data_IF_576140276863
#
_entry.id   IF_576140276863
#
_cell.length_a   1.000
_cell.length_b   1.000
_cell.length_c   1.000
_cell.angle_alpha   90.00
_cell.angle_beta   90.00
_cell.angle_gamma   90.00
#
_symmetry.space_group_name_H-M   'P 1'
#
loop_
_entity.id
_entity.type
_entity.pdbx_description
1 polymer ?
#
# COMPACT_ATOMS: atom_id res chain seq x y z
N UNK A 1 -40.42 105.84 -1.35
CA UNK A 1 -40.08 104.85 -0.17
C UNK A 1 -40.25 103.62 -1.17
N UNK A 2 -38.69 102.82 -1.06
CA UNK A 2 -39.23 101.70 -1.91
C UNK A 2 -39.73 100.23 -1.68
N UNK A 3 -40.36 99.68 -2.01
CA UNK A 3 -40.80 98.20 -1.37
C UNK A 3 -39.67 97.19 -1.59
N UNK A 4 -39.50 96.71 0.17
CA UNK A 4 -38.59 95.55 -0.17
C UNK A 4 -39.40 94.37 -0.82
N UNK A 5 -38.93 93.41 -1.86
CA UNK A 5 -39.20 92.17 -2.48
C UNK A 5 -38.36 91.22 -1.31
N UNK A 6 -39.21 90.90 -0.62
CA UNK A 6 -38.76 89.55 0.16
C UNK A 6 -38.74 88.63 -1.05
N UNK A 7 -37.43 87.73 -1.13
CA UNK A 7 -36.89 86.39 -1.44
C UNK A 7 -37.48 85.44 -1.41
N UNK A 8 -38.81 84.57 -1.76
CA UNK A 8 -38.99 83.58 -1.52
C UNK A 8 -38.16 82.57 -0.71
N UNK A 9 -38.76 81.92 0.50
CA UNK A 9 -38.05 80.99 0.96
C UNK A 9 -37.75 79.55 0.38
N UNK A 10 -37.03 79.06 -0.30
CA UNK A 10 -36.18 77.93 -0.64
C UNK A 10 -37.02 76.84 0.44
N UNK A 11 -37.61 76.04 -0.48
CA UNK A 11 -38.77 75.30 0.64
C UNK A 11 -37.44 73.72 0.48
N UNK A 12 -36.62 73.76 1.69
CA UNK A 12 -35.86 72.99 1.62
C UNK A 12 -36.63 71.23 2.23
N UNK A 13 -37.29 70.85 2.13
CA UNK A 13 -38.31 70.29 2.66
C UNK A 13 -37.89 69.02 1.53
N UNK A 14 -38.22 68.97 0.32
CA UNK A 14 -37.38 68.13 -0.77
C UNK A 14 -36.37 67.34 -0.50
N UNK A 15 -35.31 68.25 -0.21
CA UNK A 15 -33.89 68.10 -0.22
C UNK A 15 -33.47 67.51 0.99
N UNK A 16 -34.18 67.92 2.00
CA UNK A 16 -33.98 66.93 3.60
C UNK A 16 -34.95 65.51 3.40
N UNK A 17 -36.12 65.23 2.75
CA UNK A 17 -36.60 63.89 2.41
C UNK A 17 -35.35 63.25 1.82
N UNK A 18 -35.17 63.54 0.50
CA UNK A 18 -33.77 62.87 -0.49
C UNK A 18 -32.29 62.60 1.04
N UNK A 19 -32.22 63.38 1.43
CA UNK A 19 -30.64 63.28 2.25
C UNK A 19 -31.66 61.93 3.09
N UNK A 20 -32.85 61.93 3.90
CA UNK A 20 -33.04 60.89 4.91
C UNK A 20 -33.19 59.60 3.99
N UNK A 21 -33.93 59.75 2.72
CA UNK A 21 -33.60 58.44 1.74
C UNK A 21 -32.44 57.85 1.57
N UNK A 22 -31.12 58.53 1.15
CA UNK A 22 -29.92 58.74 1.00
C UNK A 22 -29.28 57.84 2.65
N UNK A 23 -29.68 58.25 3.69
CA UNK A 23 -29.31 57.65 4.91
C UNK A 23 -30.05 56.64 5.07
N UNK A 24 -31.24 56.57 4.75
CA UNK A 24 -31.51 54.93 4.80
C UNK A 24 -31.13 53.78 3.82
N UNK A 25 -31.02 54.23 3.05
CA UNK A 25 -30.14 53.65 1.95
C UNK A 25 -28.66 52.81 2.19
N UNK A 26 -27.54 53.81 2.61
CA UNK A 26 -26.56 53.40 3.25
C UNK A 26 -26.57 52.85 4.52
N UNK A 27 -27.29 53.18 5.58
CA UNK A 27 -27.22 52.64 6.41
C UNK A 27 -27.81 50.92 6.16
N UNK A 28 -29.11 51.00 5.20
CA UNK A 28 -29.25 49.39 4.68
C UNK A 28 -28.18 48.65 4.02
N UNK A 29 -27.88 49.19 3.11
CA UNK A 29 -26.66 48.68 2.37
C UNK A 29 -25.38 48.22 3.26
N UNK A 30 -24.81 49.15 4.05
CA UNK A 30 -24.17 48.91 5.04
C UNK A 30 -24.27 47.72 6.31
N UNK A 31 -25.78 47.42 6.41
CA UNK A 31 -26.13 46.32 7.18
C UNK A 31 -25.99 45.22 7.01
N UNK A 32 -26.40 45.30 5.06
CA UNK A 32 -25.75 44.06 4.32
C UNK A 32 -24.90 43.49 3.98
N UNK A 33 -23.99 44.40 3.73
CA UNK A 33 -22.60 44.54 3.80
C UNK A 33 -21.86 43.93 4.77
N UNK A 34 -22.16 44.68 6.02
CA UNK A 34 -21.70 44.00 7.47
C UNK A 34 -22.63 42.47 7.41
N UNK A 35 -23.72 42.24 7.10
CA UNK A 35 -23.89 41.19 7.38
C UNK A 35 -23.21 39.72 6.48
N UNK A 36 -23.05 39.82 5.52
CA UNK A 36 -22.33 39.36 4.09
C UNK A 36 -21.01 39.17 4.80
N UNK A 37 -19.98 40.19 5.26
CA UNK A 37 -18.96 40.15 5.72
C UNK A 37 -18.64 38.94 7.02
N UNK A 38 -19.59 39.52 7.86
CA UNK A 38 -19.57 38.25 8.95
C UNK A 38 -19.72 36.76 8.71
N UNK A 39 -20.81 36.81 8.05
CA UNK A 39 -20.69 35.10 7.35
C UNK A 39 -19.98 34.54 6.48
N UNK A 40 -18.91 35.31 5.66
CA UNK A 40 -18.06 34.84 4.88
C UNK A 40 -16.65 34.43 6.13
N UNK A 41 -16.96 34.83 7.40
CA UNK A 41 -15.39 34.69 8.15
C UNK A 41 -15.44 33.22 8.50
N UNK A 42 -14.25 32.88 9.26
CA UNK A 42 -14.32 31.46 9.54
C UNK A 42 -15.08 31.38 10.76
N UNK A 43 -15.62 30.14 10.74
CA UNK A 43 -16.84 29.58 11.71
C UNK A 43 -15.98 29.54 13.26
N UNK A 44 -14.54 29.31 13.47
CA UNK A 44 -13.66 29.19 14.47
C UNK A 44 -12.55 29.35 14.72
N UNK A 45 -11.72 28.75 15.11
CA UNK A 45 -10.38 28.89 15.29
C UNK A 45 -9.63 27.97 14.65
N UNK A 46 -9.39 27.35 13.76
CA UNK A 46 -8.87 26.26 12.89
C UNK A 46 -8.48 24.86 13.91
N UNK A 47 -8.93 24.62 14.54
CA UNK A 47 -8.68 23.99 16.06
C UNK A 47 -9.47 22.16 15.68
N UNK A 48 -10.37 22.58 15.08
CA UNK A 48 -11.17 21.73 14.56
C UNK A 48 -11.07 21.27 12.64
N UNK A 49 -10.41 19.69 12.49
CA UNK A 49 -10.25 20.02 11.12
C UNK A 49 -10.94 18.22 11.39
N UNK A 50 -11.49 18.69 9.51
CA UNK A 50 -12.55 17.58 9.08
C UNK A 50 -12.49 16.86 7.50
N UNK A 51 -12.61 15.68 7.49
CA UNK A 51 -12.10 15.48 5.73
C UNK A 51 -13.31 15.82 5.09
N UNK A 52 -13.47 16.24 4.56
CA UNK A 52 -15.33 16.81 4.17
C UNK A 52 -15.23 16.67 2.57
N UNK A 53 -16.16 15.34 2.75
CA UNK A 53 -16.24 14.45 1.01
C UNK A 53 -17.40 15.32 0.24
N UNK A 54 -16.85 15.47 -0.79
CA UNK A 54 -17.80 15.73 -2.28
C UNK A 54 -17.76 14.27 -2.57
N UNK A 55 -19.24 14.19 -3.42
CA UNK A 55 -19.61 13.00 -4.29
C UNK A 55 -19.57 13.03 -5.33
N UNK A 56 -19.34 12.68 -6.69
CA UNK A 56 -19.59 12.59 -7.70
C UNK A 56 -20.84 12.86 -7.69
N UNK A 57 -21.19 14.09 -8.77
CA UNK A 57 -22.57 14.43 -9.60
C UNK A 57 -23.13 15.53 -8.24
N UNK A 58 -22.44 15.50 -7.27
CA UNK A 58 -23.49 16.46 -6.09
C UNK A 58 -22.98 18.00 -6.89
N UNK A 59 -24.75 18.75 -6.73
CA UNK A 59 -24.79 20.10 -7.21
C UNK A 59 -23.95 20.78 -5.91
N UNK A 60 -23.73 21.89 -6.53
CA UNK A 60 -23.12 22.98 -5.61
C UNK A 60 -23.94 23.26 -4.83
N UNK A 61 -25.07 23.37 -4.58
CA UNK A 61 -26.40 23.83 -3.63
C UNK A 61 -25.41 22.84 -2.30
N UNK A 62 -26.00 21.87 -2.42
CA UNK A 62 -26.02 20.03 -1.81
C UNK A 62 -24.80 20.48 -0.91
N UNK A 63 -23.62 20.84 -2.05
CA UNK A 63 -22.13 21.07 -1.03
C UNK A 63 -21.98 22.03 -0.30
N UNK A 64 -22.54 22.99 -0.81
CA UNK A 64 -22.81 24.48 0.64
C UNK A 64 -23.65 24.26 1.53
N UNK A 65 -24.75 23.25 1.52
CA UNK A 65 -25.19 23.30 2.42
C UNK A 65 -24.53 21.74 3.86
N UNK A 66 -24.01 20.89 2.91
CA UNK A 66 -23.17 19.99 3.48
C UNK A 66 -22.21 21.07 4.49
N UNK A 67 -20.93 21.82 3.87
CA UNK A 67 -20.51 22.33 4.50
C UNK A 67 -20.76 23.43 5.95
N UNK A 68 -22.10 24.12 5.71
CA UNK A 68 -22.83 24.75 6.34
C UNK A 68 -23.28 23.47 7.44
N UNK A 69 -23.76 22.45 7.23
CA UNK A 69 -24.16 21.59 8.06
C UNK A 69 -22.86 20.52 8.86
N UNK A 70 -21.41 21.24 8.60
CA UNK A 70 -20.50 20.62 9.21
C UNK A 70 -20.10 22.09 9.81
N UNK A 71 -20.24 23.08 10.00
CA UNK A 71 -19.68 24.14 10.56
C UNK A 71 -18.42 24.33 10.24
N UNK A 72 -18.26 24.31 8.90
CA UNK A 72 -17.37 24.82 8.20
C UNK A 72 -17.11 26.15 7.69
N UNK A 73 -18.95 26.34 7.21
CA UNK A 73 -19.27 27.96 7.05
C UNK A 73 -20.49 28.12 7.71
N UNK A 74 -20.51 29.65 7.72
CA UNK A 74 -21.44 29.77 8.87
C UNK A 74 -23.26 30.21 7.79
N UNK A 75 -23.41 30.23 6.75
CA UNK A 75 -24.49 30.25 5.86
C UNK A 75 -24.13 29.90 4.43
N UNK A 76 -24.87 29.08 4.22
CA UNK A 76 -24.84 28.50 2.36
C UNK A 76 -25.41 28.90 1.51
N UNK A 77 -26.34 30.13 2.24
CA UNK A 77 -26.88 30.85 1.21
C UNK A 77 -26.01 32.27 1.18
N UNK A 78 -25.49 32.43 1.65
CA UNK A 78 -24.60 33.76 1.85
C UNK A 78 -23.17 33.80 0.71
N UNK A 79 -22.67 32.19 1.39
CA UNK A 79 -21.63 31.74 0.51
C UNK A 79 -21.93 31.44 -0.98
N UNK A 80 -22.95 30.55 -1.24
CA UNK A 80 -23.64 30.99 -2.67
C UNK A 80 -23.43 32.11 -3.63
N UNK A 81 -24.38 33.28 -2.67
CA UNK A 81 -24.22 34.50 -3.13
C UNK A 81 -22.77 35.18 -3.53
N UNK A 82 -21.91 34.73 -2.61
CA UNK A 82 -20.36 34.84 -2.69
C UNK A 82 -19.81 34.55 -4.12
N UNK A 83 -19.83 33.39 -4.19
CA UNK A 83 -19.38 32.33 -5.16
C UNK A 83 -19.58 32.81 -6.10
N UNK A 84 -20.79 33.18 -6.99
CA UNK A 84 -21.44 33.74 -7.63
C UNK A 84 -20.72 35.00 -8.11
N UNK A 85 -20.69 36.12 -7.26
CA UNK A 85 -19.93 37.71 -7.58
C UNK A 85 -18.34 36.67 -8.24
N UNK A 86 -17.72 36.47 -7.12
CA UNK A 86 -16.28 35.94 -7.05
C UNK A 86 -15.87 35.04 -7.99
N UNK A 87 -16.69 34.38 -8.34
CA UNK A 87 -16.55 33.24 -10.18
C UNK A 87 -16.00 31.74 -9.60
N UNK A 88 -15.70 31.71 -8.11
CA UNK A 88 -15.87 30.16 -6.92
C UNK A 88 -16.72 29.66 -7.12
N UNK A 89 -17.40 28.92 -8.00
CA UNK A 89 -18.55 27.70 -8.52
C UNK A 89 -18.09 27.04 -8.84
N UNK A 90 -16.17 26.46 -9.21
CA UNK A 90 -16.48 25.51 -9.53
C UNK A 90 -15.53 24.67 -8.06
N UNK A 91 -15.47 23.19 -8.33
CA UNK A 91 -15.44 22.34 -7.43
C UNK A 91 -15.26 20.73 -7.89
N UNK A 92 -14.94 20.30 -6.71
CA UNK A 92 -13.95 18.74 -7.54
C UNK A 92 -15.03 17.87 -6.58
N UNK A 93 -15.11 16.59 -6.89
CA UNK A 93 -15.57 15.49 -6.27
C UNK A 93 -14.36 14.86 -6.02
N UNK A 94 -14.15 14.43 -4.33
CA UNK A 94 -13.08 14.02 -4.12
C UNK A 94 -13.13 14.49 -2.07
N UNK A 95 -12.29 14.32 -1.07
CA UNK A 95 -11.56 14.40 0.24
C UNK A 95 -10.67 15.36 -0.04
N UNK A 96 -11.66 16.49 1.02
CA UNK A 96 -10.57 18.02 1.01
C UNK A 96 -10.96 18.04 2.62
N UNK A 97 -9.42 18.50 3.23
CA UNK A 97 -8.98 18.23 4.43
C UNK A 97 -9.06 20.04 4.52
N UNK A 98 -10.23 20.27 5.32
CA UNK A 98 -11.19 21.42 5.15
C UNK A 98 -11.17 21.39 7.37
N UNK A 99 -10.55 22.85 7.82
CA UNK A 99 -10.61 23.45 8.99
C UNK A 99 -11.78 24.33 9.22
N UNK A 100 -12.52 24.60 10.36
CA UNK A 100 -13.19 26.10 10.75
C UNK A 100 -12.40 27.21 10.79
N UNK A 101 -11.15 26.90 11.00
CA UNK A 101 -10.65 28.54 10.99
C UNK A 101 -10.53 29.28 9.64
N UNK A 102 -10.64 28.36 8.65
CA UNK A 102 -10.84 29.05 6.90
C UNK A 102 -11.93 29.45 6.74
N UNK A 103 -12.10 30.74 5.93
CA UNK A 103 -13.04 31.63 5.54
C UNK A 103 -13.69 30.80 4.30
N UNK A 104 -14.83 31.25 4.11
CA UNK A 104 -15.61 30.64 2.93
C UNK A 104 -14.82 30.75 1.81
N UNK A 105 -14.17 31.55 1.69
CA UNK A 105 -13.41 32.00 0.27
C UNK A 105 -12.08 31.44 0.12
N UNK A 106 -11.76 30.90 1.41
CA UNK A 106 -10.62 29.85 1.40
C UNK A 106 -11.09 28.15 1.36
N UNK A 107 -12.08 27.96 1.65
CA UNK A 107 -12.59 26.27 1.69
C UNK A 107 -13.32 26.43 0.46
N UNK A 108 -13.87 27.61 -0.65
CA UNK A 108 -14.61 27.67 -1.73
C UNK A 108 -13.24 27.23 -3.07
N UNK A 109 -12.21 28.03 -2.49
CA UNK A 109 -10.98 28.31 -3.66
C UNK A 109 -10.17 26.67 -2.94
N UNK A 110 -10.00 26.16 -2.35
CA UNK A 110 -9.52 24.86 -1.75
C UNK A 110 -10.23 23.65 -2.02
N UNK A 111 -11.56 23.77 -2.28
CA UNK A 111 -12.37 22.23 -2.85
C UNK A 111 -12.60 23.28 -4.78
N UNK A 112 -12.20 23.81 -5.33
CA UNK A 112 -12.25 24.44 -6.55
C UNK A 112 -10.65 23.98 -7.48
N UNK A 113 -9.77 23.38 -6.50
CA UNK A 113 -8.55 22.90 -7.14
C UNK A 113 -8.23 21.14 -7.08
N UNK A 114 -8.64 20.65 -7.67
CA UNK A 114 -8.29 18.85 -7.47
C UNK A 114 -6.82 18.96 -6.53
N UNK A 115 -5.86 19.45 -6.90
CA UNK A 115 -4.37 18.81 -6.29
C UNK A 115 -4.74 18.89 -4.53
N UNK A 116 -6.01 19.56 -4.38
CA UNK A 116 -6.05 19.30 -2.73
C UNK A 116 -7.03 18.84 -2.41
N UNK A 117 -7.82 18.18 -3.09
CA UNK A 117 -8.91 16.64 -2.81
C UNK A 117 -7.42 15.13 -2.42
N UNK A 118 -7.68 14.91 -1.02
CA UNK A 118 -7.15 13.75 -0.83
C UNK A 118 -7.93 12.52 -1.27
N UNK A 119 -6.90 11.75 -1.86
CA UNK A 119 -7.69 10.23 -2.19
C UNK A 119 -7.81 9.23 -0.87
N UNK A 120 -8.57 9.06 -0.61
CA UNK A 120 -8.73 7.93 0.83
C UNK A 120 -7.72 6.90 0.15
N UNK A 121 -6.64 6.87 1.36
CA UNK A 121 -5.78 5.72 1.00
C UNK A 121 -6.04 4.38 2.14
N UNK A 122 -5.96 3.37 1.48
CA UNK A 122 -6.29 1.63 2.49
C UNK A 122 -4.41 1.67 2.83
N UNK A 123 -4.37 1.07 3.56
CA UNK A 123 -3.01 0.56 4.01
C UNK A 123 -3.07 -1.05 3.96
N UNK A 124 -2.44 -1.65 3.36
CA UNK A 124 -2.12 -3.35 3.57
C UNK A 124 -0.75 -2.83 3.91
N UNK A 125 -0.91 -4.43 4.98
CA UNK A 125 0.52 -4.86 5.70
C UNK A 125 0.76 -6.20 5.26
N UNK A 126 1.80 -6.64 4.13
CA UNK A 126 2.04 -7.64 3.61
C UNK A 126 3.50 -8.40 4.83
N UNK A 127 2.92 -9.22 5.35
CA UNK A 127 4.59 -10.02 6.02
C UNK A 127 5.45 -10.44 5.31
N UNK A 128 6.38 -10.91 5.99
CA UNK A 128 7.50 -11.80 5.12
C UNK A 128 6.91 -13.25 5.35
N UNK A 129 7.31 -14.06 4.55
CA UNK A 129 7.07 -15.16 4.17
C UNK A 129 5.51 -15.48 3.81
N UNK A 130 4.04 -14.56 3.49
CA UNK A 130 3.49 -14.62 2.69
C UNK A 130 3.34 -15.45 1.52
N UNK A 131 1.80 -16.45 0.90
CA UNK A 131 2.10 -16.89 -0.45
C UNK A 131 1.15 -15.47 -1.09
N UNK A 132 1.47 -15.46 -2.43
CA UNK A 132 0.69 -14.76 -2.58
C UNK A 132 -0.66 -14.75 -3.28
N UNK A 133 -1.15 -15.63 -3.21
CA UNK A 133 -2.67 -16.23 -2.76
C UNK A 133 -3.04 -15.43 -1.64
N UNK A 134 -2.11 -15.55 0.03
CA UNK A 134 -2.74 -14.99 1.16
C UNK A 134 -2.75 -13.58 1.00
N UNK A 135 -1.71 -12.77 -0.10
CA UNK A 135 -1.78 -11.26 -0.30
C UNK A 135 -2.68 -10.99 -1.28
N UNK A 136 -2.88 -11.40 -2.34
CA UNK A 136 -4.19 -11.19 -2.97
C UNK A 136 -5.89 -11.47 -2.06
N UNK A 137 -5.27 -12.50 -1.31
CA UNK A 137 -6.75 -12.63 -0.04
C UNK A 137 -7.45 -11.04 0.23
N UNK A 138 -5.89 -10.54 0.99
CA UNK A 138 -5.54 -9.25 1.94
C UNK A 138 -5.95 -8.29 0.81
N UNK A 139 -5.61 -8.34 -0.48
CA UNK A 139 -6.25 -7.46 -1.12
C UNK A 139 -7.80 -7.09 -1.67
N UNK A 140 -8.43 -8.41 -1.75
CA UNK A 140 -9.69 -8.43 -1.77
C UNK A 140 -10.57 -8.42 -0.53
N UNK A 141 -9.92 -7.84 0.78
CA UNK A 141 -10.54 -7.69 1.36
C UNK A 141 -10.67 -6.06 1.48
N UNK A 142 -10.08 -5.76 0.86
CA UNK A 142 -10.07 -4.05 0.71
C UNK A 142 -9.96 -3.22 -0.51
N UNK A 143 -10.55 -4.06 -1.42
CA UNK A 143 -10.49 -3.45 -2.81
C UNK A 143 -11.44 -4.53 -3.73
N UNK A 144 -12.23 -3.65 -4.45
CA UNK A 144 -13.38 -4.51 -5.38
C UNK A 144 -12.98 -5.24 -6.54
N UNK A 145 -11.90 -6.37 -5.92
CA UNK A 145 -11.43 -7.67 -6.74
C UNK A 145 -11.38 -8.51 -5.76
N UNK A 146 -12.02 -10.20 -6.77
CA UNK A 146 -11.52 -11.14 -6.27
C UNK A 146 -10.14 -11.80 -5.96
N UNK A 147 -10.05 -12.40 -5.35
CA UNK A 147 -8.75 -13.46 -5.40
C UNK A 147 -8.08 -13.54 -6.45
N UNK A 148 -9.10 -14.67 -7.43
CA UNK A 148 -9.04 -15.37 -8.69
C UNK A 148 -9.00 -14.54 -9.47
N UNK A 149 -9.28 -12.97 -9.23
CA UNK A 149 -8.85 -11.79 -10.70
C UNK A 149 -7.55 -11.52 -10.42
N UNK A 150 -7.08 -11.38 -9.08
CA UNK A 150 -5.99 -10.89 -8.70
C UNK A 150 -4.76 -11.50 -9.02
N UNK A 151 -4.91 -13.19 -8.86
CA UNK A 151 -3.60 -14.24 -9.20
C UNK A 151 -4.04 -14.22 -10.33
N UNK A 152 -5.08 -14.49 -11.47
CA UNK A 152 -5.17 -14.31 -12.56
C UNK A 152 -3.91 -12.98 -13.29
N UNK A 153 -4.11 -12.23 -13.06
CA UNK A 153 -3.45 -11.47 -13.25
C UNK A 153 -2.35 -11.36 -12.92
N UNK A 154 -1.68 -12.15 -11.86
CA UNK A 154 -0.43 -12.65 -11.89
C UNK A 154 0.31 -14.00 -12.22
N UNK A 155 -0.72 -14.47 -12.96
CA UNK A 155 -0.48 -15.66 -13.62
C UNK A 155 -0.02 -15.50 -15.30
N UNK A 156 -1.08 -14.34 -15.67
CA UNK A 156 -1.23 -13.80 -17.07
C UNK A 156 0.52 -13.44 -17.55
N UNK A 157 1.15 -14.36 -17.97
CA UNK A 157 2.91 -14.00 -19.35
C UNK A 157 2.43 -13.11 -19.97
N UNK A 158 1.28 -12.48 -20.51
CA UNK A 158 1.53 -11.08 -21.26
C UNK A 158 1.46 -9.90 -20.89
N UNK A 159 1.16 -10.03 -19.48
CA UNK A 159 0.85 -9.15 -18.32
C UNK A 159 2.70 -8.73 -17.81
N UNK A 160 2.99 -10.28 -17.72
CA UNK A 160 4.34 -10.36 -16.97
C UNK A 160 5.82 -9.63 -18.09
N UNK A 161 5.57 -10.18 -19.10
CA UNK A 161 6.07 -9.41 -20.68
C UNK A 161 6.01 -7.68 -20.54
N UNK A 162 4.93 -7.03 -20.03
CA UNK A 162 4.51 -5.58 -19.99
C UNK A 162 5.39 -5.20 -18.58
N UNK A 163 5.25 -6.04 -17.61
CA UNK A 163 6.06 -5.38 -16.85
C UNK A 163 7.76 -5.93 -16.74
N UNK A 164 8.01 -6.57 -17.28
CA UNK A 164 9.22 -6.46 -17.64
C UNK A 164 9.96 -5.71 -18.51
N UNK A 165 9.46 -4.82 -19.02
CA UNK A 165 10.13 -3.71 -19.81
C UNK A 165 10.86 -2.44 -18.83
N UNK A 166 9.92 -2.69 -17.96
CA UNK A 166 10.10 -1.34 -16.37
C UNK A 166 11.06 -2.47 -15.51
N UNK A 167 10.85 -3.78 -15.28
CA UNK A 167 11.28 -4.22 -13.95
C UNK A 167 12.62 -5.38 -14.16
N UNK A 168 13.58 -5.21 -14.57
CA UNK A 168 14.68 -5.98 -14.92
C UNK A 168 14.83 -7.20 -14.61
N UNK A 169 14.47 -6.79 -13.37
CA UNK A 169 14.70 -8.33 -12.91
C UNK A 169 13.53 -9.37 -12.87
N UNK A 170 12.69 -9.23 -13.34
CA UNK A 170 11.63 -10.06 -14.24
C UNK A 170 12.12 -10.76 -15.21
N UNK A 171 12.27 -12.02 -15.28
CA UNK A 171 12.55 -12.75 -16.54
C UNK A 171 10.89 -13.53 -17.39
N UNK A 172 10.71 -12.83 -17.81
CA UNK A 172 9.19 -13.30 -18.94
C UNK A 172 9.53 -14.84 -19.87
N UNK A 173 10.79 -15.85 -19.25
CA UNK A 173 10.56 -16.68 -20.00
C UNK A 173 11.43 -17.29 -19.29
N UNK A 174 11.86 -17.12 -17.80
CA UNK A 174 12.01 -18.03 -16.46
C UNK A 174 10.77 -18.06 -15.77
N UNK A 175 9.84 -16.79 -16.10
CA UNK A 175 8.19 -17.13 -15.12
C UNK A 175 7.38 -17.34 -16.49
N UNK A 176 7.67 -18.22 -17.48
CA UNK A 176 6.11 -18.58 -18.45
C UNK A 176 6.13 -20.09 -18.41
N UNK A 177 6.99 -20.48 -16.94
CA UNK A 177 6.36 -22.33 -17.05
C UNK A 177 5.37 -22.43 -16.05
N UNK A 178 4.37 -23.33 -16.58
CA UNK A 178 3.12 -23.41 -16.62
C UNK A 178 3.16 -24.73 -15.47
N UNK A 179 3.82 -24.95 -14.47
CA UNK A 179 3.66 -25.47 -13.54
C UNK A 179 3.92 -24.67 -12.04
N UNK A 180 4.24 -23.19 -12.14
CA UNK A 180 4.08 -22.34 -11.21
C UNK A 180 2.79 -22.12 -10.94
N UNK A 181 1.95 -21.99 -9.55
CA UNK A 181 1.30 -21.86 -8.91
C UNK A 181 0.87 -20.47 -9.35
N UNK A 182 1.55 -19.54 -9.08
CA UNK A 182 1.75 -18.16 -9.28
C UNK A 182 3.11 -17.90 -9.60
N UNK A 183 2.80 -17.22 -10.89
CA UNK A 183 4.72 -16.96 -11.57
C UNK A 183 4.98 -15.29 -11.27
N UNK A 184 4.21 -14.52 -10.27
CA UNK A 184 4.92 -13.76 -9.62
C UNK A 184 5.36 -13.95 -7.95
N UNK A 185 4.94 -15.16 -7.88
CA UNK A 185 5.13 -15.53 -6.49
C UNK A 185 6.94 -15.50 -6.13
N UNK A 186 7.50 -14.73 -4.78
CA UNK A 186 8.96 -14.05 -4.60
C UNK A 186 9.02 -12.54 -5.03
N UNK A 187 8.06 -11.97 -5.71
CA UNK A 187 8.17 -11.02 -6.15
C UNK A 187 7.43 -9.55 -5.63
N UNK A 188 6.36 -10.28 -4.84
CA UNK A 188 5.49 -9.33 -4.15
C UNK A 188 6.21 -8.92 -2.75
N UNK A 189 6.99 -8.19 -3.03
CA UNK A 189 7.66 -7.45 -1.55
C UNK A 189 6.93 -7.15 -0.29
N UNK A 190 7.40 -7.86 0.61
CA UNK A 190 6.96 -7.65 2.61
C UNK A 190 7.20 -6.65 2.32
N UNK A 191 5.98 -5.71 2.91
CA UNK A 191 5.94 -3.91 3.33
C UNK A 191 4.38 -3.53 3.72
N UNK A 192 4.43 -2.57 4.33
CA UNK A 192 3.46 -1.95 4.38
C UNK A 192 3.01 -1.03 3.38
N UNK A 193 2.29 -0.94 2.47
CA UNK A 193 1.77 -0.21 1.89
C UNK A 193 0.96 0.65 1.87
N UNK A 194 0.65 2.03 1.14
CA UNK A 194 -0.67 2.72 1.04
C UNK A 194 -1.14 2.95 -0.60
N UNK A 195 -2.13 2.62 -0.46
CA UNK A 195 -2.74 2.80 -2.11
C UNK A 195 -3.83 3.41 -1.79
N UNK A 196 -4.32 4.40 -2.88
CA UNK A 196 -5.51 5.30 -3.23
C UNK A 196 -6.89 3.76 -3.23
N UNK A 197 -7.92 4.41 -2.71
CA UNK A 197 -8.54 2.93 -2.80
C UNK A 197 -9.79 2.75 -4.08
N UNK A 198 -9.54 3.60 -5.33
CA UNK A 198 -9.85 3.33 -6.16
C UNK A 198 -8.57 2.70 -7.26
N UNK A 199 -7.55 2.09 -6.26
CA UNK A 199 -6.42 1.96 -7.21
C UNK A 199 -6.54 0.64 -7.97
N UNK A 200 -5.93 0.12 -9.37
CA UNK A 200 -6.29 -0.57 -10.37
C UNK A 200 -5.11 -2.07 -9.55
N UNK A 201 -5.43 -2.99 -10.24
CA UNK A 201 -4.67 -4.49 -9.94
C UNK A 201 -2.92 -4.37 -10.28
N UNK A 202 -2.97 -3.08 -11.05
CA UNK A 202 -1.86 -2.99 -12.29
C UNK A 202 -0.99 -2.05 -11.06
N UNK A 203 -1.43 -0.97 -10.57
CA UNK A 203 -1.37 -0.29 -9.65
C UNK A 203 -0.31 -0.80 -8.23
N UNK A 204 -1.52 -1.59 -7.71
CA UNK A 204 -1.21 -2.75 -6.59
C UNK A 204 0.04 -3.57 -6.69
N UNK A 205 -0.17 -4.27 -8.28
CA UNK A 205 0.89 -4.82 -8.30
C UNK A 205 2.78 -4.10 -8.68
N UNK A 206 2.03 -3.14 -9.37
CA UNK A 206 3.70 -2.18 -9.82
C UNK A 206 4.24 -1.84 -8.15
N UNK A 207 3.21 -1.31 -7.10
CA UNK A 207 3.33 -0.71 -6.02
C UNK A 207 4.57 -2.24 -5.38
N UNK A 208 3.71 -3.22 -5.31
CA UNK A 208 4.64 -4.46 -4.60
C UNK A 208 5.85 -4.67 -4.93
N UNK A 209 6.06 -4.18 -6.77
CA UNK A 209 7.31 -4.52 -7.55
C UNK A 209 8.43 -3.47 -7.65
N UNK A 210 7.88 -2.69 -7.08
CA UNK A 210 8.63 -1.47 -6.70
C UNK A 210 9.24 -1.57 -5.24
N UNK A 211 8.94 -2.10 -4.35
CA UNK A 211 9.18 -2.42 -3.34
C UNK A 211 10.50 -3.53 -3.69
N UNK A 212 10.60 -4.29 -3.77
CA UNK A 212 11.56 -6.07 -4.53
C UNK A 212 12.66 -4.83 -4.89
N UNK A 213 11.85 -3.81 -6.03
CA UNK A 213 13.16 -3.11 -6.99
C UNK A 213 14.25 -2.38 -6.15
N UNK A 214 13.45 -1.61 -5.00
CA UNK A 214 14.33 -1.21 -4.18
C UNK A 214 15.44 -2.00 -4.03
N UNK A 215 15.25 -3.58 -3.09
CA UNK A 215 16.01 -4.56 -2.69
C UNK A 215 16.78 -4.96 -3.73
N UNK A 216 16.28 -5.26 -4.89
CA UNK A 216 17.41 -5.73 -5.90
C UNK A 216 18.22 -4.48 -6.48
N UNK A 217 18.18 -3.32 -6.73
CA UNK A 217 19.29 -2.68 -6.44
C UNK A 217 19.82 -2.01 -5.43
N UNK A 218 19.77 -2.01 -4.02
CA UNK A 218 20.31 -2.29 -3.21
C UNK A 218 21.52 -3.25 -3.27
N UNK A 219 21.31 -4.62 -3.68
CA UNK A 219 22.28 -5.91 -3.43
C UNK A 219 22.49 -5.75 -5.22
N UNK A 220 22.26 -5.29 -5.76
CA UNK A 220 22.50 -5.22 -7.78
C UNK A 220 23.81 -5.58 -7.74
N UNK A 221 24.84 -5.53 -7.63
CA UNK A 221 26.34 -5.90 -7.62
C UNK A 221 26.15 -7.11 -7.05
N UNK A 222 25.58 -7.95 -6.09
CA UNK A 222 25.69 -9.40 -6.08
C UNK A 222 24.63 -9.80 -6.57
N UNK A 223 23.90 -10.04 -7.21
CA UNK A 223 22.61 -10.25 -8.07
C UNK A 223 23.80 -10.57 -9.52
N UNK A 224 24.43 -9.67 -9.78
CA UNK A 224 24.94 -9.07 -11.03
C UNK A 224 26.59 -10.61 -11.04
N UNK A 225 26.66 -10.64 -10.26
CA UNK A 225 28.07 -11.58 -9.60
C UNK A 225 27.71 -13.23 -9.55
N UNK A 226 26.44 -13.16 -9.38
CA UNK A 226 25.95 -14.60 -8.95
C UNK A 226 25.91 -15.23 -9.75
N UNK A 227 26.13 -16.52 -9.87
CA UNK A 227 25.87 -17.89 -10.92
C UNK A 227 24.64 -18.12 -11.07
N UNK A 228 24.25 -17.97 -9.99
CA UNK A 228 22.59 -18.44 -10.32
C UNK A 228 21.81 -16.84 -10.88
N UNK A 229 20.54 -17.75 -11.86
CA UNK A 229 19.36 -16.25 -12.03
C UNK A 229 19.12 -15.40 -10.91
N UNK A 230 18.60 -14.66 -11.36
CA UNK A 230 17.63 -14.29 -10.20
C UNK A 230 17.10 -14.73 -9.53
N UNK A 231 16.30 -15.32 -10.67
CA UNK A 231 14.83 -16.41 -10.01
C UNK A 231 15.05 -17.45 -8.92
N UNK A 232 16.39 -18.13 -9.34
CA UNK A 232 16.91 -19.25 -8.36
C UNK A 232 17.63 -18.74 -7.56
N UNK A 233 18.11 -17.48 -7.00
CA UNK A 233 18.60 -16.36 -5.43
C UNK A 233 16.73 -16.24 -5.17
N UNK A 234 16.21 -15.77 -5.73
CA UNK A 234 14.59 -15.80 -4.77
C UNK A 234 14.33 -16.93 -4.68
N UNK A 235 14.08 -18.17 -5.11
CA UNK A 235 13.73 -19.37 -4.92
C UNK A 235 14.26 -19.70 -3.84
N UNK A 236 15.76 -19.60 -3.71
CA UNK A 236 16.03 -20.33 -2.70
C UNK A 236 15.79 -19.13 -1.46
N UNK A 237 15.98 -17.65 -1.46
CA UNK A 237 15.60 -17.21 -0.66
C UNK A 237 14.37 -16.65 -0.01
N UNK A 238 13.45 -17.60 -0.68
CA UNK A 238 11.97 -18.21 -0.04
C UNK A 238 11.99 -19.27 0.84
N UNK A 239 12.82 -20.18 0.03
CA UNK A 239 13.21 -21.39 1.28
C UNK A 239 14.08 -21.22 2.65
N UNK A 240 15.15 -20.47 2.86
CA UNK A 240 16.02 -19.67 3.66
C UNK A 240 14.75 -18.70 4.67
N UNK A 241 13.84 -18.19 4.08
CA UNK A 241 12.59 -17.33 4.84
C UNK A 241 12.20 -18.22 5.69
N UNK A 242 12.21 -19.39 5.28
CA UNK A 242 10.75 -20.36 6.41
C UNK A 242 11.39 -21.45 6.97
N UNK A 243 12.75 -21.48 6.79
CA UNK A 243 13.52 -22.48 7.61
C UNK A 243 13.89 -21.70 8.56
N UNK A 244 14.46 -20.61 8.75
CA UNK A 244 14.88 -19.78 10.17
C UNK A 244 13.74 -18.91 10.40
N UNK A 245 13.82 -19.22 11.35
CA UNK A 245 13.38 -18.06 12.72
C UNK A 245 13.47 -17.04 13.38
N UNK A 246 15.58 -16.69 12.67
CA UNK A 246 15.92 -15.54 13.16
C UNK A 246 16.92 -15.26 11.62
N UNK A 247 16.86 -13.88 11.62
CA UNK A 247 17.25 -12.84 10.74
C UNK A 247 19.37 -13.73 10.76
N UNK A 248 19.35 -13.84 12.16
CA UNK A 248 20.86 -14.16 12.34
C UNK A 248 21.49 -15.85 11.87
N UNK A 249 20.44 -16.58 12.17
CA UNK A 249 20.39 -17.85 10.96
C UNK A 249 20.78 -17.62 9.20
N UNK A 250 19.86 -17.24 9.44
CA UNK A 250 19.99 -17.23 7.94
C UNK A 250 20.64 -17.19 6.94
N UNK A 251 21.80 -16.52 7.23
CA UNK A 251 22.99 -16.40 6.43
C UNK A 251 23.74 -18.01 6.38
N UNK A 252 24.04 -18.58 7.66
CA UNK A 252 24.35 -19.91 8.10
C UNK A 252 23.59 -21.19 7.27
N UNK A 253 22.33 -21.05 7.28
CA UNK A 253 21.44 -21.95 6.39
C UNK A 253 21.69 -22.04 5.36
N UNK A 254 21.37 -20.80 4.59
CA UNK A 254 21.60 -19.98 3.20
C UNK A 254 22.98 -20.88 2.37
N UNK A 255 24.25 -21.10 3.36
CA UNK A 255 25.40 -21.94 2.75
C UNK A 255 25.45 -23.15 3.40
N UNK A 256 24.38 -23.86 3.92
CA UNK A 256 24.06 -25.36 4.05
C UNK A 256 23.70 -25.83 3.30
N UNK A 257 22.16 -24.91 2.22
CA UNK A 257 21.88 -25.45 0.63
C UNK A 257 23.01 -25.42 -0.39
N UNK A 258 24.06 -24.18 -0.15
CA UNK A 258 24.65 -24.20 -1.47
C UNK A 258 25.67 -25.43 -0.93
N UNK A 259 26.26 -25.37 -0.06
CA UNK A 259 26.61 -26.71 0.27
C UNK A 259 26.57 -28.15 -0.09
N UNK A 260 25.20 -28.27 -0.09
CA UNK A 260 24.25 -29.67 -0.70
C UNK A 260 24.19 -29.29 -2.28
N UNK A 261 23.58 -28.57 -2.31
CA UNK A 261 23.66 -28.00 -3.62
C UNK A 261 25.17 -28.88 -4.79
N UNK A 262 26.43 -27.88 -4.30
CA UNK A 262 27.71 -28.37 -4.37
C UNK A 262 28.12 -29.68 -4.89
N UNK A 263 27.17 -30.22 -3.42
CA UNK A 263 27.43 -31.56 -3.59
C UNK A 263 26.34 -32.15 -4.49
N UNK A 264 25.89 -31.57 -4.88
CA UNK A 264 24.45 -32.57 -5.53
C UNK A 264 23.88 -33.60 -5.01
N UNK A 265 23.28 -32.93 -3.38
CA UNK A 265 22.61 -33.37 -2.83
C UNK A 265 21.28 -33.13 -2.94
N UNK A 266 20.16 -33.42 -2.78
CA UNK A 266 18.63 -33.08 -2.67
C UNK A 266 18.89 -31.77 -1.96
N UNK A 267 17.86 -30.70 -1.35
CA UNK A 267 17.87 -29.78 -0.73
C UNK A 267 16.70 -30.74 0.56
N UNK A 268 15.67 -31.07 0.83
CA UNK A 268 15.10 -32.11 1.21
C UNK A 268 14.65 -31.20 2.76
N UNK A 269 14.03 -30.17 1.94
CA UNK A 269 13.25 -28.90 2.91
C UNK A 269 11.94 -28.96 3.08
N UNK A 270 11.53 -29.48 4.28
CA UNK A 270 9.91 -29.92 4.10
C UNK A 270 9.25 -28.66 3.82
N UNK A 271 9.11 -27.70 3.97
CA UNK A 271 8.93 -26.12 3.53
C UNK A 271 8.30 -26.38 1.62
N UNK A 272 9.25 -26.83 1.31
CA UNK A 272 8.58 -27.06 -0.59
C UNK A 272 7.56 -28.08 -0.56
N UNK A 273 7.35 -29.14 0.53
CA UNK A 273 6.14 -29.92 0.52
C UNK A 273 4.95 -29.04 1.21
N UNK A 274 5.13 -27.78 1.83
CA UNK A 274 3.94 -26.87 2.22
C UNK A 274 3.50 -26.17 1.13
N UNK A 275 4.28 -26.38 0.11
CA UNK A 275 4.13 -25.54 -0.61
C UNK A 275 2.98 -26.03 -2.58
N UNK A 276 4.16 -27.51 -2.21
CA UNK A 276 3.57 -28.26 -3.20
C UNK A 276 2.29 -28.64 -2.55
N UNK A 277 2.07 -28.70 -1.38
CA UNK A 277 0.00 -28.81 -0.56
C UNK A 277 -0.28 -27.70 -1.27
N UNK A 278 -0.12 -26.91 -1.60
CA UNK A 278 -0.93 -25.25 -1.57
C UNK A 278 -2.14 -25.00 -1.55
N UNK A 279 -2.86 -26.23 -2.33
CA UNK A 279 -4.83 -26.00 -2.25
C UNK A 279 -5.44 -27.05 -1.18
N UNK A 280 -4.23 -27.96 -0.46
CA UNK A 280 -4.72 -29.14 0.19
C UNK A 280 -3.99 -28.72 1.86
N UNK A 281 -3.70 -27.21 1.97
CA UNK A 281 -2.48 -27.08 3.32
C UNK A 281 -3.55 -26.53 4.09
N UNK A 282 -3.90 -27.57 5.17
CA UNK A 282 -4.16 -27.42 6.54
C UNK A 282 -3.71 -27.43 7.85
N UNK A 283 -2.45 -28.48 7.18
CA UNK A 283 -1.41 -28.62 9.20
C UNK A 283 0.08 -28.18 8.74
N UNK A 284 0.64 -28.25 9.03
CA UNK A 284 2.13 -27.77 9.01
C UNK A 284 3.03 -29.31 9.33
N UNK A 285 2.10 -30.12 10.22
CA UNK A 285 2.79 -31.87 10.62
C UNK A 285 2.70 -32.19 8.68
N UNK A 286 1.52 -32.10 8.17
CA UNK A 286 1.49 -32.62 7.12
C UNK A 286 2.52 -32.75 5.90
N UNK A 287 3.67 -31.16 5.81
CA UNK A 287 4.44 -30.78 4.74
C UNK A 287 5.61 -32.07 5.57
N UNK A 288 5.76 -32.64 6.81
CA UNK A 288 6.72 -32.89 7.34
C UNK A 288 6.49 -34.62 6.75
N UNK A 289 5.46 -35.26 6.91
CA UNK A 289 4.94 -36.79 6.76
C UNK A 289 4.75 -36.95 5.22
N UNK A 290 4.65 -35.64 3.93
CA UNK A 290 4.13 -36.28 2.76
C UNK A 290 4.89 -35.74 1.94
N UNK A 291 6.52 -36.18 2.36
CA UNK A 291 7.52 -35.77 1.59
C UNK A 291 7.65 -36.83 0.20
N UNK A 292 6.48 -37.75 0.21
CA UNK A 292 6.66 -38.09 -0.99
C UNK A 292 5.19 -37.91 -2.05
N UNK A 293 4.93 -36.13 -1.85
CA UNK A 293 4.05 -35.42 -2.95
C UNK A 293 4.66 -35.46 -4.38
N UNK A 294 4.37 -36.35 -5.29
CA UNK A 294 4.58 -35.46 -6.44
C UNK A 294 4.25 -33.94 -7.14
N UNK A 295 5.38 -33.54 -6.77
CA UNK A 295 5.59 -32.07 -7.04
C UNK A 295 6.78 -31.51 -7.54
N UNK A 296 6.95 -30.45 -8.74
CA UNK A 296 8.27 -29.60 -9.16
C UNK A 296 8.46 -28.81 -8.53
N UNK A 297 7.79 -28.65 -7.38
CA UNK A 297 8.74 -27.80 -5.94
C UNK A 297 9.07 -28.75 -4.94
N UNK A 298 8.66 -29.82 -4.93
CA UNK A 298 9.08 -31.03 -3.50
C UNK A 298 10.99 -31.13 -3.91
N UNK A 299 11.57 -30.91 -3.31
CA UNK A 299 12.89 -30.99 -2.98
C UNK A 299 13.29 -31.99 -2.57
N UNK A 300 12.52 -33.40 -1.70
CA UNK A 300 12.56 -34.60 -1.33
C UNK A 300 12.63 -35.21 -2.86
N UNK A 301 11.95 -35.03 -3.86
CA UNK A 301 11.79 -35.78 -4.93
C UNK A 301 13.05 -35.47 -6.14
N UNK A 302 12.83 -33.76 -6.04
CA UNK A 302 13.52 -33.39 -7.00
C UNK A 302 14.84 -32.79 -6.98
N UNK A 303 15.63 -32.91 -7.53
CA UNK A 303 17.31 -32.60 -7.50
C UNK A 303 17.93 -30.79 -7.90
N UNK A 304 18.33 -30.25 -6.88
CA UNK A 304 18.39 -28.72 -7.01
C UNK A 304 17.57 -28.07 -6.71
N UNK A 305 17.39 -26.83 -6.67
CA UNK A 305 16.17 -25.53 -6.15
C UNK A 305 14.79 -25.94 -6.34
N UNK A 306 14.04 -25.94 -5.94
CA UNK A 306 12.39 -26.09 -6.17
C UNK A 306 12.17 -24.80 -7.89
N UNK A 307 11.41 -25.29 -8.74
CA UNK A 307 11.29 -24.85 -10.01
C UNK A 307 11.29 -23.39 -9.64
N UNK A 308 10.71 -22.85 -9.03
CA UNK A 308 9.89 -21.32 -8.33
C UNK A 308 10.63 -20.88 -6.78
N UNK A 309 9.93 -19.73 -6.35
CA UNK A 309 9.77 -19.57 -5.02
C UNK A 309 8.56 -19.76 -4.62
N UNK A 310 8.81 -20.08 -3.23
CA UNK A 310 7.45 -20.97 -2.53
C UNK A 310 6.98 -19.80 -1.27
N UNK A 311 7.26 -18.86 -1.86
CA UNK A 311 6.57 -17.79 -0.88
C UNK A 311 7.62 -16.29 -0.74
N UNK A 312 7.24 -15.04 -0.64
CA UNK A 312 7.82 -13.87 -1.08
C UNK A 312 8.66 -13.46 0.68
N UNK A 313 9.91 -13.35 0.28
CA UNK A 313 10.71 -12.95 0.77
C UNK A 313 11.22 -11.95 1.28
N UNK A 314 11.53 -11.61 2.92
CA UNK A 314 12.14 -10.41 3.08
C UNK A 314 13.87 -10.06 2.59
N UNK A 315 13.99 -8.92 2.93
CA UNK A 315 15.30 -8.20 2.54
C UNK A 315 16.44 -9.38 3.01
N UNK A 316 15.87 -9.85 4.67
CA UNK A 316 16.61 -10.86 5.47
C UNK A 316 17.33 -12.00 4.97
N UNK A 317 16.53 -12.26 4.23
CA UNK A 317 16.23 -13.73 3.78
C UNK A 317 17.31 -13.47 2.10
N UNK A 318 16.75 -12.29 1.45
CA UNK A 318 17.72 -12.07 0.21
C UNK A 318 19.49 -11.82 0.22
N UNK A 319 19.38 -10.89 1.19
CA UNK A 319 20.96 -11.22 1.71
C UNK A 319 21.41 -11.85 2.51
N UNK A 320 20.95 -12.77 2.93
CA UNK A 320 21.27 -14.22 3.33
C UNK A 320 21.68 -15.04 1.80
N UNK A 321 21.51 -15.12 1.28
CA UNK A 321 21.14 -15.95 -0.19
C UNK A 321 22.36 -15.43 -0.72
N UNK A 322 22.62 -14.08 -0.73
CA UNK A 322 23.48 -13.07 -1.40
C UNK A 322 24.70 -12.86 -0.97
N UNK A 323 25.05 -13.05 0.41
CA UNK A 323 25.97 -12.66 1.15
C UNK A 323 26.34 -14.04 2.20
N UNK A 324 26.20 -15.64 2.38
CA UNK A 324 26.29 -16.16 3.06
C UNK A 324 27.22 -16.35 4.08
N UNK A 325 26.56 -17.09 5.04
CA UNK A 325 28.24 -17.39 5.67
C UNK A 325 29.03 -18.54 5.92
N UNK A 326 30.71 -18.35 5.28
CA UNK A 326 30.97 -19.52 5.19
C UNK A 326 31.19 -20.76 6.00
N UNK A 327 30.36 -21.56 5.55
CA UNK A 327 30.73 -22.78 6.44
C UNK A 327 30.58 -24.04 5.70
N UNK A 328 31.20 -25.48 6.77
CA UNK A 328 31.00 -26.66 5.72
C UNK A 328 29.68 -27.51 6.01
N UNK A 329 28.90 -26.90 6.75
CA UNK A 329 27.66 -27.80 7.52
C UNK A 329 26.83 -28.09 6.12
N UNK A 330 26.25 -29.27 6.17
CA UNK A 330 25.33 -30.33 5.50
C UNK A 330 24.01 -30.09 5.99
N UNK A 331 23.58 -29.80 7.07
CA UNK A 331 22.38 -30.41 7.85
C UNK A 331 22.42 -29.43 8.73
N UNK A 332 21.32 -29.23 9.59
CA UNK A 332 20.83 -28.60 10.96
C UNK A 332 19.30 -28.82 11.24
N UNK A 333 19.11 -28.70 12.30
CA UNK A 333 18.26 -29.03 13.34
C UNK A 333 17.66 -27.97 14.42
N UNK A 334 16.36 -27.67 14.11
CA UNK A 334 16.29 -26.81 15.49
C UNK A 334 16.02 -27.50 16.48
N UNK A 335 16.05 -26.97 18.24
CA UNK A 335 14.55 -27.50 19.29
C UNK A 335 13.95 -27.02 19.78
N UNK A 336 13.19 -27.74 18.74
CA UNK A 336 11.76 -27.28 18.60
C UNK A 336 10.79 -27.45 20.08
N UNK A 337 11.46 -28.13 20.96
CA UNK A 337 10.63 -28.62 22.52
C UNK A 337 11.66 -27.93 23.30
N UNK A 338 12.60 -27.04 23.24
CA UNK A 338 13.01 -26.42 24.47
C UNK A 338 13.43 -24.57 23.80
N UNK A 339 14.70 -24.18 23.56
CA UNK A 339 15.16 -22.91 23.63
C UNK A 339 14.99 -22.60 21.72
N UNK A 340 14.62 -23.70 20.87
CA UNK A 340 14.94 -22.97 19.28
C UNK A 340 16.18 -22.53 18.75
N UNK A 341 17.33 -22.92 19.62
CA UNK A 341 18.45 -23.35 19.16
C UNK A 341 18.65 -24.18 17.62
N UNK A 342 19.55 -23.17 16.69
CA UNK A 342 19.29 -24.04 15.67
C UNK A 342 20.79 -24.91 16.07
N UNK A 343 20.80 -25.92 15.35
CA UNK A 343 22.46 -26.95 15.75
C UNK A 343 22.47 -27.51 14.36
N UNK A 344 23.88 -27.72 13.88
CA UNK A 344 24.53 -27.79 12.32
C UNK A 344 25.88 -28.74 12.32
N UNK A 345 25.15 -29.66 11.33
CA UNK A 345 26.13 -30.76 11.29
C UNK A 345 26.88 -31.10 9.99
N UNK A 346 28.36 -32.04 10.02
CA UNK A 346 28.52 -31.74 8.53
C UNK A 346 28.22 -33.11 8.41
N UNK A 347 27.55 -34.48 8.58
CA UNK A 347 27.85 -35.40 8.59
C UNK A 347 26.26 -36.08 8.94
N UNK A 348 25.54 -36.73 8.13
CA UNK A 348 24.31 -37.67 8.49
C UNK A 348 24.48 -37.90 9.94
N UNK A 349 25.33 -38.85 10.41
CA UNK A 349 25.51 -39.51 11.52
C UNK A 349 25.77 -38.71 12.99
N UNK A 350 26.22 -37.28 12.78
CA UNK A 350 26.42 -36.08 13.72
C UNK A 350 25.10 -35.96 13.72
N UNK A 351 24.30 -35.95 12.46
CA UNK A 351 22.77 -34.93 12.74
C UNK A 351 21.84 -35.91 13.40
N UNK A 352 21.84 -37.09 12.99
CA UNK A 352 20.85 -38.47 13.81
C UNK A 352 21.15 -38.38 15.31
N UNK A 353 22.57 -38.45 15.68
CA UNK A 353 22.72 -38.07 16.95
C UNK A 353 22.05 -36.97 17.73
N UNK A 354 22.29 -35.63 17.09
CA UNK A 354 21.25 -34.64 17.68
C UNK A 354 20.35 -34.91 17.63
N UNK A 355 19.33 -35.46 16.27
CA UNK A 355 18.38 -35.33 16.44
C UNK A 355 17.72 -36.42 17.48
N UNK A 356 18.59 -37.51 17.83
CA UNK A 356 18.01 -38.33 19.19
C UNK A 356 18.34 -38.12 20.56
N UNK A 357 19.25 -36.67 20.56
CA UNK A 357 19.53 -35.93 21.64
C UNK A 357 18.04 -34.66 22.06
N UNK A 358 17.21 -34.15 21.25
CA UNK A 358 16.70 -33.17 20.95
C UNK A 358 15.57 -34.09 20.88
N UNK A 359 15.41 -35.13 20.84
CA UNK A 359 13.91 -36.07 20.95
C UNK A 359 13.02 -35.99 19.51
N UNK A 360 13.59 -35.99 18.66
CA UNK A 360 13.13 -35.55 17.27
C UNK A 360 13.57 -36.54 16.67
N UNK A 361 13.50 -37.83 16.97
CA UNK A 361 13.42 -39.03 16.11
C UNK A 361 12.06 -39.49 16.09
N UNK A 362 11.48 -39.56 14.69
CA UNK A 362 10.39 -40.07 14.39
C UNK A 362 10.44 -41.56 14.49
N UNK A 363 10.16 -42.50 15.27
CA UNK A 363 9.90 -44.14 15.19
C UNK A 363 9.32 -45.25 13.69
#
# INVERSE_FOLDING_TARGET
>A
MPKSRRRPKKNNTVRNILLVIVLVLVVVLGGIFGYGYINLQPVGDGSNTVDFQIEEGSDFDTVLNDLENQNLIRSATVSKLYARVTGHQEYYAGFFELNDGMSTGDILSHIGNIENAKTQQVSITIPEGKWAKEIAASISEQFPYTTEEVLATWNDIEYIRTLANDYTFLDPEALSNENYKVKLEGYLFPETYFFDKDATIDEITRTLLNGFETIYEKYKTQFDNSSYSIHQLVSLASVVQFESGSAQEMPTIAQVFYNRLNQQMRLESSVTVCYALYDEFNDPQDCEVRTDIESPYNTYLNDGLPIGPILNPGEEAINAVLNPSPNDYLFFVADIYGDGSVYYSTTYEEHQARMEELGLVIE
#
